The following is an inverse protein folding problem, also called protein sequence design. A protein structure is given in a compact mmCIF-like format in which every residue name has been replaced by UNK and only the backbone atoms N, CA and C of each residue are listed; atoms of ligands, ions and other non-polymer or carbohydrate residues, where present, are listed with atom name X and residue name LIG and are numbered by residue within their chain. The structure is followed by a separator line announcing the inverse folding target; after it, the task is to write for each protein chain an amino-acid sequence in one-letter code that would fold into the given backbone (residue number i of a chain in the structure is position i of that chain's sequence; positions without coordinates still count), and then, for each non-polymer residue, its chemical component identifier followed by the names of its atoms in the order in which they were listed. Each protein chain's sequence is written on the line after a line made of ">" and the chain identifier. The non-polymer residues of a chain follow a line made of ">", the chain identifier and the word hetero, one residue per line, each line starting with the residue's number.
data_IF_154517158661
#
_entry.id   IF_154517158661
#
_cell.length_a   1.000
_cell.length_b   1.000
_cell.length_c   1.000
_cell.angle_alpha   90.00
_cell.angle_beta   90.00
_cell.angle_gamma   90.00
#
_symmetry.space_group_name_H-M   'P 1'
#
loop_
_entity.id
_entity.type
_entity.pdbx_description
1 polymer ?
#
# COMPACT_ATOMS: atom_id res chain seq x y z
N UNK A 1 2.52 -0.14 16.92
CA UNK A 1 1.62 -0.64 15.71
C UNK A 1 2.00 0.81 14.63
N UNK A 2 2.27 -0.13 13.08
CA UNK A 2 2.39 0.84 12.52
C UNK A 2 1.79 1.27 11.43
N UNK A 3 1.44 2.19 10.57
CA UNK A 3 0.07 2.83 10.04
C UNK A 3 0.94 3.19 8.46
N UNK A 4 0.68 2.38 7.22
CA UNK A 4 1.43 2.36 6.50
C UNK A 4 0.47 3.45 5.39
N UNK A 5 0.59 4.26 4.58
CA UNK A 5 0.40 4.83 3.37
C UNK A 5 0.42 3.97 1.78
N UNK A 6 -0.81 3.90 1.41
CA UNK A 6 -0.69 2.96 0.46
C UNK A 6 -1.21 4.10 -0.73
N UNK A 7 -0.85 3.81 -2.06
CA UNK A 7 -0.85 4.66 -3.08
C UNK A 7 -2.04 4.40 -3.98
N UNK A 8 -3.29 4.29 -4.56
CA UNK A 8 -4.30 4.21 -5.30
C UNK A 8 -4.48 4.62 -6.14
N UNK A 9 -4.22 3.91 -7.47
CA UNK A 9 -4.44 4.33 -9.10
C UNK A 9 -5.57 4.01 -10.02
N UNK A 10 -6.51 4.66 -10.51
CA UNK A 10 -7.67 4.39 -11.12
C UNK A 10 -6.25 3.81 -12.42
N UNK A 11 -7.15 2.45 -13.15
CA UNK A 11 -6.35 1.99 -14.52
C UNK A 11 -7.41 1.36 -15.29
N UNK A 12 -7.08 0.77 -16.34
CA UNK A 12 -8.00 0.46 -16.82
C UNK A 12 -9.05 -0.28 -16.73
N UNK A 13 -10.15 -0.67 -16.46
CA UNK A 13 -11.31 -1.51 -15.70
C UNK A 13 -10.48 -1.82 -14.29
N UNK A 14 -10.14 -1.15 -13.99
CA UNK A 14 -9.81 -1.93 -12.44
C UNK A 14 -8.90 -0.47 -11.49
N UNK A 15 -8.52 -0.62 -10.47
CA UNK A 15 -7.45 -0.11 -9.59
C UNK A 15 -6.15 -0.82 -9.25
N UNK A 16 -5.77 -0.21 -8.97
CA UNK A 16 -4.30 -0.76 -8.74
C UNK A 16 -3.32 0.69 -7.19
N UNK A 17 -2.77 -0.95 -6.38
CA UNK A 17 -2.53 0.12 -5.25
C UNK A 17 -0.97 -0.32 -4.84
N UNK A 18 0.30 0.17 -4.35
CA UNK A 18 1.30 0.00 -3.71
C UNK A 18 1.52 0.48 -2.52
N UNK A 19 2.46 0.05 -1.71
CA UNK A 19 2.85 0.59 -0.75
C UNK A 19 4.28 1.29 -0.66
N UNK A 20 4.58 2.97 -0.77
CA UNK A 20 6.03 3.35 -1.00
C UNK A 20 6.90 2.73 0.08
N UNK A 21 6.68 2.05 1.03
CA UNK A 21 7.45 1.47 2.23
C UNK A 21 7.99 0.39 2.12
N UNK A 22 7.13 -0.25 1.86
CA UNK A 22 6.95 -1.90 1.66
C UNK A 22 7.59 -2.44 0.25
N UNK A 23 8.42 -1.86 -0.40
CA UNK A 23 8.86 -2.41 -1.81
C UNK A 23 8.14 -3.48 -2.43
N UNK A 24 7.41 -4.12 -3.39
CA UNK A 24 7.02 -5.28 -3.84
C UNK A 24 5.37 -5.45 -3.14
N UNK A 25 5.28 -4.69 -2.20
CA UNK A 25 3.60 -4.85 -1.75
C UNK A 25 2.54 -4.14 -2.85
N UNK A 26 1.89 -4.60 -3.39
CA UNK A 26 0.96 -4.77 -4.44
C UNK A 26 0.20 -5.43 -4.63
N UNK A 27 -1.68 -4.64 -4.62
CA UNK A 27 -3.08 -5.34 -5.41
C UNK A 27 -3.63 -4.25 -6.22
N UNK A 28 -4.39 -5.17 -6.89
CA UNK A 28 -5.67 -4.65 -7.84
C UNK A 28 -6.53 -5.43 -7.21
N UNK A 29 -7.75 -4.37 -7.87
CA UNK A 29 -8.97 -4.77 -7.55
C UNK A 29 -10.15 -4.12 -7.75
N UNK A 30 -11.35 -4.39 -8.36
CA UNK A 30 -12.45 -3.79 -9.24
C UNK A 30 -12.76 -2.24 -8.23
N UNK A 31 -12.60 -2.13 -6.91
CA UNK A 31 -12.68 -0.62 -6.81
C UNK A 31 -12.23 -0.37 -5.74
N UNK A 32 -12.06 1.18 -5.09
CA UNK A 32 -11.48 1.50 -4.04
C UNK A 32 -11.48 0.71 -3.07
N UNK A 33 -12.72 0.23 -2.36
CA UNK A 33 -12.90 0.06 -1.01
C UNK A 33 -11.99 -1.83 -1.19
N UNK A 34 -12.31 -2.23 -2.14
CA UNK A 34 -11.89 -3.83 -2.19
C UNK A 34 -10.09 -3.84 -2.43
N UNK A 35 -10.18 -2.86 -3.35
CA UNK A 35 -8.59 -2.90 -3.53
C UNK A 35 -7.73 -2.37 -1.95
N UNK A 36 -8.15 -1.31 -1.15
CA UNK A 36 -7.73 -1.41 -0.05
C UNK A 36 -7.54 -2.28 0.66
N UNK A 37 -8.61 -3.16 0.73
CA UNK A 37 -8.67 -4.77 1.90
C UNK A 37 -7.87 -5.49 0.84
N UNK A 38 -7.58 -5.52 -0.10
CA UNK A 38 -6.50 -6.67 -0.46
C UNK A 38 -5.04 -6.11 -0.32
N UNK A 39 -5.20 -5.13 -0.28
CA UNK A 39 -3.76 -4.19 0.51
C UNK A 39 -3.33 -4.23 2.07
N UNK A 40 -4.43 -4.37 2.43
CA UNK A 40 -4.48 -4.32 3.98
C UNK A 40 -4.01 -5.88 4.06
N UNK A 41 -4.05 -6.96 3.71
CA UNK A 41 -4.00 -8.26 3.09
C UNK A 41 -2.42 -8.49 3.01
N UNK A 42 -2.26 -7.65 2.02
CA UNK A 42 -0.99 -7.83 1.11
C UNK A 42 0.16 -7.65 2.45
N UNK A 43 -0.13 -5.93 3.27
CA UNK A 43 0.75 -5.72 4.03
C UNK A 43 1.04 -6.97 5.12
N UNK A 44 -0.40 -7.44 5.40
CA UNK A 44 -0.08 -8.12 6.79
C UNK A 44 0.76 -9.33 6.32
N UNK A 45 0.63 -9.68 5.43
CA UNK A 45 1.44 -11.07 4.60
C UNK A 45 2.44 -10.79 4.71
N UNK A 46 3.26 -9.51 3.88
CA UNK A 46 4.47 -9.15 3.95
C UNK A 46 5.30 -8.82 5.40
N UNK A 47 4.46 -8.54 5.90
CA UNK A 47 5.12 -7.72 7.45
C UNK A 47 5.31 -9.25 8.33
N UNK A 48 3.94 -10.59 8.42
CA UNK A 48 4.97 -11.83 8.69
C UNK A 48 5.65 -12.42 7.67
N UNK A 49 6.10 -12.09 6.47
CA UNK A 49 7.08 -13.26 6.08
C UNK A 49 8.68 -12.52 6.49
N UNK A 50 8.29 -10.68 6.56
CA UNK A 50 9.78 -10.02 7.59
C UNK A 50 10.18 -10.49 8.40
N UNK A 51 8.84 -10.67 9.46
CA UNK A 51 9.02 -11.05 10.74
C UNK A 51 9.68 -13.26 10.64
N UNK A 52 9.29 -13.63 10.16
CA UNK A 52 9.48 -15.04 9.70
C UNK A 52 11.04 -15.17 9.90
N UNK A 53 11.33 -14.10 8.48
CA UNK A 53 12.76 -14.00 7.84
C UNK A 53 13.51 -13.53 9.06
N UNK A 54 13.78 -13.09 10.03
CA UNK A 54 14.11 -11.76 11.24
C UNK A 54 14.59 -10.79 10.43
N UNK A 55 13.97 -10.61 9.22
CA UNK A 55 14.00 -9.40 8.92
C UNK A 55 13.81 -8.03 9.50
N UNK A 56 14.15 -6.87 8.90
CA UNK A 56 13.81 -5.70 10.18
C UNK A 56 12.81 -5.48 9.27
N UNK A 57 11.21 -4.36 9.87
CA UNK A 57 10.47 -4.18 9.57
C UNK A 57 10.58 -2.67 8.88
N UNK A 58 10.30 -1.90 7.95
CA UNK A 58 10.78 -0.57 7.47
C UNK A 58 9.53 0.40 8.34
N UNK A 59 10.21 1.16 9.06
CA UNK A 59 9.00 2.26 10.01
C UNK A 59 8.47 2.73 8.57
N UNK A 60 6.67 3.62 9.06
CA UNK A 60 6.36 4.13 7.61
C UNK A 60 7.19 5.22 8.06
N UNK A 61 7.49 6.36 6.83
CA UNK A 61 7.81 7.08 6.83
C UNK A 61 6.91 8.32 5.33
N UNK A 62 6.31 7.57 4.37
CA UNK A 62 5.46 8.00 3.53
C UNK A 62 4.44 8.59 3.83
N UNK A 63 4.68 10.09 3.36
CA UNK A 63 3.18 11.27 3.66
C UNK A 63 2.46 11.25 2.46
N UNK A 64 1.09 10.98 2.10
CA UNK A 64 0.22 11.67 1.39
C UNK A 64 0.03 12.95 1.61
N UNK A 65 0.43 13.92 0.61
CA UNK A 65 -0.47 15.41 0.22
C UNK A 65 -1.03 15.74 -0.88
N UNK A 66 -2.22 16.40 -0.75
CA UNK A 66 -2.81 16.97 -1.97
C UNK A 66 -2.18 18.80 -2.09
N UNK A 67 -1.92 18.90 -3.22
CA UNK A 67 -1.96 19.98 -3.46
C UNK A 67 -2.52 20.72 -4.51
N UNK A 68 -3.23 21.35 -4.44
CA UNK A 68 -3.97 22.86 -4.59
C UNK A 68 -3.55 23.52 -5.93
N UNK A 69 -3.88 23.03 -7.32
CA UNK A 69 -3.12 24.17 -8.19
C UNK A 69 -4.12 24.55 -9.19
N UNK A 70 -4.22 25.64 -9.66
CA UNK A 70 -4.89 26.33 -11.14
C UNK A 70 -4.25 25.24 -12.48
N UNK A 71 -4.91 24.91 -12.97
CA UNK A 71 -4.71 24.51 -13.96
C UNK A 71 -5.98 24.66 -15.71
#
# INVERSE_FOLDING_TARGET
>A
MHKYTIVIEKAEGNYSAYCPDLPGCIATGPTVEGTIQRMKEAIEFHIQGLKKERLAIPEPSAKAVSIEVAA
#
